data_IF_009932531206
#
_entry.id   IF_009932531206
#
_cell.length_a   1.000
_cell.length_b   1.000
_cell.length_c   1.000
_cell.angle_alpha   90.00
_cell.angle_beta   90.00
_cell.angle_gamma   90.00
#
_symmetry.space_group_name_H-M   'P 1'
#
loop_
_entity.id
_entity.type
_entity.pdbx_description
1 polymer ?
#
# COMPACT_ATOMS: atom_id res chain seq x y z
N UNK A 1 23.79 25.09 18.23
CA UNK A 1 24.40 24.50 16.91
C UNK A 1 24.85 22.92 17.92
N UNK A 2 23.82 22.38 17.23
CA UNK A 2 23.76 20.99 16.91
C UNK A 2 22.95 20.13 16.07
N UNK A 3 23.45 20.18 15.18
CA UNK A 3 22.48 19.19 14.21
C UNK A 3 21.98 17.84 14.20
N UNK A 4 20.65 17.81 13.98
CA UNK A 4 19.98 16.16 13.83
C UNK A 4 20.17 15.64 12.56
N UNK A 5 21.28 15.31 11.98
CA UNK A 5 21.11 14.38 10.76
C UNK A 5 20.76 12.95 11.25
N UNK A 6 19.20 12.86 10.47
CA UNK A 6 18.74 11.68 10.60
C UNK A 6 19.77 10.51 9.56
N UNK A 7 19.67 9.38 10.53
CA UNK A 7 20.37 8.34 9.98
C UNK A 7 19.38 7.43 8.33
N UNK A 8 19.68 7.35 7.12
CA UNK A 8 18.67 6.45 6.44
C UNK A 8 19.92 5.58 5.73
N UNK A 9 19.84 4.62 6.60
CA UNK A 9 20.70 3.41 5.73
C UNK A 9 19.32 2.20 5.91
N UNK A 10 19.12 2.38 4.96
CA UNK A 10 18.26 1.55 4.00
C UNK A 10 18.83 0.94 2.81
N UNK A 11 19.60 -0.08 2.99
CA UNK A 11 19.89 -1.41 2.22
C UNK A 11 19.52 -1.56 0.53
N UNK A 12 20.59 -0.92 -0.09
CA UNK A 12 20.81 -1.35 -1.54
C UNK A 12 21.48 -3.27 -1.44
N UNK A 13 20.46 -3.81 -1.17
CA UNK A 13 20.61 -5.06 -1.76
C UNK A 13 20.50 -5.17 -2.94
N UNK A 14 20.98 -5.13 -3.84
CA UNK A 14 21.48 -6.01 -5.34
C UNK A 14 21.74 -7.17 -5.22
N UNK A 15 20.33 -7.86 -6.04
CA UNK A 15 20.54 -9.34 -6.24
C UNK A 15 21.60 -9.79 -7.10
N UNK A 16 22.06 -10.53 -6.61
CA UNK A 16 23.09 -11.34 -6.91
C UNK A 16 22.29 -12.53 -8.22
N UNK A 17 21.99 -12.64 -9.26
CA UNK A 17 21.35 -13.34 -10.61
C UNK A 17 22.43 -14.97 -10.26
N UNK A 18 21.93 -15.68 -9.51
CA UNK A 18 22.87 -17.07 -9.22
C UNK A 18 22.45 -17.86 -10.78
N UNK A 19 23.17 -18.09 -11.97
CA UNK A 19 22.87 -18.75 -12.71
C UNK A 19 22.92 -20.31 -13.09
N UNK A 20 22.24 -20.93 -13.20
CA UNK A 20 22.00 -22.23 -13.04
C UNK A 20 23.49 -23.18 -13.44
N UNK A 21 24.10 -23.35 -12.78
CA UNK A 21 25.34 -23.85 -12.89
C UNK A 21 24.79 -25.98 -13.98
N UNK A 22 25.31 -25.69 -14.80
CA UNK A 22 24.97 -27.26 -16.14
C UNK A 22 25.15 -27.97 -14.90
N UNK A 23 24.73 -29.18 -14.52
CA UNK A 23 25.35 -30.57 -14.19
C UNK A 23 26.05 -31.39 -15.04
N UNK A 24 27.82 -31.38 -14.05
CA UNK A 24 28.60 -32.15 -14.86
C UNK A 24 28.07 -33.66 -14.77
N UNK A 25 27.85 -34.21 -16.69
CA UNK A 25 27.63 -35.83 -16.29
C UNK A 25 28.94 -36.35 -16.10
N UNK A 26 29.11 -37.03 -15.15
CA UNK A 26 30.30 -38.45 -14.87
C UNK A 26 29.74 -39.47 -16.50
N UNK A 27 30.22 -39.53 -17.07
CA UNK A 27 30.13 -40.16 -18.11
C UNK A 27 31.26 -41.03 -18.15
N UNK A 28 31.80 -41.90 -17.16
CA UNK A 28 32.51 -42.53 -17.04
C UNK A 28 32.43 -43.76 -16.21
N UNK A 29 32.02 -44.36 -16.09
CA UNK A 29 31.57 -46.21 -15.46
C UNK A 29 31.62 -46.51 -16.63
N UNK A 30 33.35 -46.82 -16.66
CA UNK A 30 34.08 -48.11 -17.52
C UNK A 30 33.76 -49.27 -16.85
N UNK A 31 33.03 -50.61 -17.57
CA UNK A 31 32.85 -51.48 -17.38
C UNK A 31 34.12 -52.07 -17.12
N UNK A 32 34.62 -52.48 -16.25
CA UNK A 32 35.35 -53.63 -15.81
C UNK A 32 35.00 -54.81 -15.92
N UNK A 33 35.64 -55.35 -16.86
CA UNK A 33 35.00 -57.02 -17.42
C UNK A 33 35.95 -57.50 -16.19
N UNK A 34 35.53 -58.01 -15.12
CA UNK A 34 36.18 -58.92 -14.26
C UNK A 34 35.10 -60.22 -14.18
N UNK A 35 35.74 -61.09 -15.34
CA UNK A 35 35.43 -62.68 -15.23
C UNK A 35 34.96 -63.29 -13.97
N UNK A 36 34.25 -63.82 -13.13
CA UNK A 36 34.20 -65.19 -12.50
C UNK A 36 33.59 -64.86 -11.28
N UNK A 37 32.56 -65.62 -10.66
CA UNK A 37 32.09 -66.16 -9.61
C UNK A 37 30.85 -66.26 -9.37
N UNK A 38 29.72 -67.26 -9.03
CA UNK A 38 28.61 -67.35 -8.27
C UNK A 38 27.47 -66.54 -8.26
N UNK A 39 26.49 -67.45 -8.99
CA UNK A 39 25.16 -67.16 -9.13
C UNK A 39 24.69 -67.58 -7.62
N UNK A 40 24.23 -66.45 -6.82
CA UNK A 40 23.42 -66.32 -5.70
C UNK A 40 22.19 -65.43 -6.85
N UNK A 41 21.40 -66.21 -6.25
CA UNK A 41 20.11 -65.23 -6.48
C UNK A 41 19.34 -64.26 -5.81
N UNK A 42 20.27 -62.91 -5.57
CA UNK A 42 19.85 -61.97 -5.10
C UNK A 42 18.32 -61.55 -5.36
N UNK A 43 17.70 -62.06 -4.38
CA UNK A 43 16.47 -61.35 -4.68
C UNK A 43 15.90 -59.81 -4.68
N UNK A 44 15.98 -59.19 -5.78
CA UNK A 44 16.40 -57.55 -6.22
C UNK A 44 14.61 -57.34 -5.75
N UNK A 45 14.48 -56.72 -4.39
CA UNK A 45 13.24 -55.85 -3.83
C UNK A 45 12.27 -54.92 -5.37
N UNK A 46 11.08 -54.97 -5.68
CA UNK A 46 10.41 -54.95 -6.55
C UNK A 46 10.45 -53.34 -5.96
N UNK A 47 11.18 -52.64 -6.81
CA UNK A 47 11.41 -51.21 -7.24
C UNK A 47 10.51 -50.15 -7.19
N UNK A 48 10.93 -49.46 -6.15
CA UNK A 48 10.00 -47.92 -5.86
C UNK A 48 8.81 -47.40 -6.73
N UNK A 49 9.18 -48.09 -8.05
CA UNK A 49 8.26 -47.55 -8.94
C UNK A 49 6.84 -48.27 -9.25
N UNK A 50 7.24 -49.56 -8.87
CA UNK A 50 5.92 -50.63 -8.87
C UNK A 50 5.02 -50.32 -7.64
N UNK A 51 5.41 -49.81 -6.55
CA UNK A 51 4.56 -49.36 -5.50
C UNK A 51 3.48 -47.96 -5.80
N UNK A 52 4.74 -47.07 -6.40
CA UNK A 52 4.24 -46.09 -7.37
C UNK A 52 2.77 -46.13 -7.94
N UNK A 53 3.11 -47.00 -8.93
CA UNK A 53 2.02 -47.13 -9.93
C UNK A 53 0.35 -47.99 -9.41
N UNK A 54 0.76 -48.73 -8.16
CA UNK A 54 -0.21 -49.46 -7.58
C UNK A 54 -0.62 -48.30 -6.45
N UNK A 55 -0.14 -47.24 -6.02
CA UNK A 55 -0.65 -46.08 -5.01
C UNK A 55 -1.01 -45.14 -6.21
N UNK A 56 -1.23 -45.42 -7.38
CA UNK A 56 -2.08 -44.34 -8.27
C UNK A 56 -3.36 -44.76 -8.10
N UNK A 57 -3.68 -45.91 -8.04
CA UNK A 57 -5.06 -46.63 -8.41
C UNK A 57 -5.85 -45.94 -6.76
N UNK A 58 -5.60 -46.41 -5.60
CA UNK A 58 -6.74 -45.88 -4.52
C UNK A 58 -6.40 -44.12 -4.93
N UNK A 59 -5.30 -43.49 -4.75
CA UNK A 59 -5.18 -42.03 -4.90
C UNK A 59 -6.04 -41.92 -6.27
N UNK A 60 -6.43 -42.06 -7.19
CA UNK A 60 -7.59 -41.40 -8.20
C UNK A 60 -8.34 -42.08 -8.18
N UNK A 61 -8.38 -43.30 -7.36
CA UNK A 61 -10.40 -43.08 -6.84
C UNK A 61 -10.38 -42.70 -5.66
N UNK A 62 -9.65 -42.05 -4.77
CA UNK A 62 -9.66 -40.76 -3.82
C UNK A 62 -9.93 -39.35 -3.97
N UNK A 63 -9.37 -39.06 -5.11
CA UNK A 63 -9.45 -38.28 -6.26
C UNK A 63 -11.09 -37.53 -6.74
N UNK A 64 -11.14 -39.08 -7.28
CA UNK A 64 -12.51 -38.95 -7.84
C UNK A 64 -13.77 -39.38 -7.25
N UNK A 65 -14.03 -39.61 -6.28
CA UNK A 65 -14.95 -39.62 -4.56
C UNK A 65 -14.74 -38.12 -4.26
N UNK A 66 -13.89 -37.52 -3.57
CA UNK A 66 -14.00 -36.05 -3.50
C UNK A 66 -14.27 -35.17 -4.53
N UNK A 67 -14.22 -35.63 -5.85
CA UNK A 67 -14.53 -34.79 -6.86
C UNK A 67 -16.05 -34.93 -7.51
N UNK A 68 -16.45 -35.57 -6.99
CA UNK A 68 -18.18 -36.08 -7.16
C UNK A 68 -18.93 -35.26 -6.63
N UNK A 69 -19.78 -34.27 -6.66
CA UNK A 69 -21.20 -33.70 -5.98
C UNK A 69 -22.07 -34.59 -5.51
N UNK A 70 -22.35 -34.78 -3.83
CA UNK A 70 -22.63 -35.11 -3.11
C UNK A 70 -24.05 -35.43 -3.09
N UNK A 71 -24.65 -34.42 -4.32
CA UNK A 71 -26.55 -33.71 -4.23
C UNK A 71 -26.47 -32.43 -5.04
N UNK A 72 -27.53 -32.63 -5.73
CA UNK A 72 -27.72 -31.54 -6.84
C UNK A 72 -27.65 -30.50 -6.86
N UNK A 73 -27.25 -29.95 -5.40
CA UNK A 73 -27.14 -28.49 -5.18
C UNK A 73 -25.73 -28.06 -4.50
N UNK A 74 -24.66 -28.97 -4.54
CA UNK A 74 -23.80 -28.53 -3.58
C UNK A 74 -22.57 -28.42 -4.83
N UNK A 75 -21.82 -27.22 -4.85
CA UNK A 75 -20.62 -27.22 -5.79
C UNK A 75 -19.60 -28.14 -4.60
N UNK A 76 -19.08 -28.86 -5.99
CA UNK A 76 -17.44 -29.83 -5.31
C UNK A 76 -16.77 -29.14 -4.51
N UNK A 77 -16.23 -29.84 -3.94
CA UNK A 77 -15.70 -29.61 -2.32
C UNK A 77 -14.34 -28.44 -2.75
N UNK A 78 -13.80 -28.96 -4.33
CA UNK A 78 -12.10 -27.79 -4.76
C UNK A 78 -12.80 -26.57 -4.96
N UNK A 79 -13.90 -26.42 -5.73
CA UNK A 79 -14.86 -24.93 -5.92
C UNK A 79 -15.31 -24.50 -4.83
N UNK A 80 -15.46 -24.83 -3.97
CA UNK A 80 -15.66 -24.55 -2.67
C UNK A 80 -14.47 -24.04 -1.65
N UNK A 81 -13.46 -24.97 -2.05
CA UNK A 81 -12.11 -24.47 -1.28
C UNK A 81 -11.40 -23.54 -2.26
N UNK A 82 -11.30 -23.27 -3.22
CA UNK A 82 -10.92 -22.46 -4.30
C UNK A 82 -12.13 -21.13 -3.80
N UNK A 83 -13.40 -20.97 -3.75
CA UNK A 83 -14.23 -20.25 -3.82
C UNK A 83 -13.97 -18.86 -2.31
N UNK A 84 -13.12 -20.16 -1.25
CA UNK A 84 -12.84 -19.46 0.05
C UNK A 84 -11.55 -18.88 -0.09
N UNK A 85 -10.98 -19.30 -1.01
CA UNK A 85 -9.57 -18.41 -1.52
C UNK A 85 -10.06 -16.67 -2.03
N UNK A 86 -10.43 -17.47 -3.50
CA UNK A 86 -10.93 -15.76 -3.85
C UNK A 86 -12.04 -15.33 -3.04
N UNK A 87 -12.72 -15.48 -2.50
CA UNK A 87 -13.23 -14.27 -1.34
C UNK A 87 -12.31 -13.85 -0.72
N UNK A 88 -11.56 -14.40 -0.02
CA UNK A 88 -10.21 -13.64 1.01
C UNK A 88 -9.60 -12.75 0.24
N UNK A 89 -9.48 -13.18 -1.02
CA UNK A 89 -8.30 -12.69 -2.17
C UNK A 89 -9.18 -11.12 -2.67
N UNK A 90 -10.68 -11.23 -2.79
CA UNK A 90 -11.90 -9.70 -3.29
C UNK A 90 -11.57 -9.06 -1.86
N UNK A 91 -11.59 -9.52 -0.55
CA UNK A 91 -11.64 -9.04 0.52
C UNK A 91 -10.27 -8.14 1.06
N UNK A 92 -9.33 -8.09 0.62
CA UNK A 92 -7.81 -8.07 0.32
C UNK A 92 -8.00 -6.90 -0.62
N UNK A 93 -8.09 -7.07 -1.80
CA UNK A 93 -8.49 -6.03 -3.26
C UNK A 93 -9.19 -4.81 -2.62
N UNK A 94 -10.54 -4.83 -2.06
CA UNK A 94 -11.18 -4.00 -1.95
C UNK A 94 -10.52 -3.08 -0.73
N UNK A 95 -9.98 -4.01 0.45
CA UNK A 95 -8.93 -2.81 1.26
C UNK A 95 -7.48 -2.31 0.72
N UNK A 96 -7.14 -2.96 -0.48
CA UNK A 96 -5.93 -2.10 -0.61
C UNK A 96 -6.62 -0.73 -1.60
N UNK A 97 -7.58 -1.42 -2.57
CA UNK A 97 -7.88 -0.44 -2.81
C UNK A 97 -8.60 1.05 -2.53
N UNK A 98 -9.64 0.89 -1.23
CA UNK A 98 -9.72 1.38 -0.24
C UNK A 98 -8.37 2.50 0.20
N UNK A 99 -7.68 1.64 0.61
CA UNK A 99 -5.78 2.56 1.12
C UNK A 99 -5.13 2.99 0.17
N UNK A 100 -5.25 2.92 -0.96
CA UNK A 100 -4.81 3.42 -2.22
C UNK A 100 -5.32 5.14 -2.20
N UNK A 101 -6.56 4.69 -2.60
CA UNK A 101 -7.40 5.75 -2.24
C UNK A 101 -7.41 6.89 -1.60
N UNK A 102 -7.26 6.63 -0.03
CA UNK A 102 -6.90 7.14 1.07
C UNK A 102 -5.69 8.00 0.79
N UNK A 103 -4.81 7.44 0.67
CA UNK A 103 -3.45 7.88 0.53
C UNK A 103 -3.30 8.92 -1.05
N UNK A 104 -3.72 7.86 -2.11
CA UNK A 104 -3.87 9.49 -3.14
C UNK A 104 -4.84 10.32 -2.65
N UNK A 105 -6.06 10.66 -2.03
CA UNK A 105 -6.82 12.04 -1.63
C UNK A 105 -5.61 12.81 -0.36
N UNK A 106 -5.22 11.84 0.38
CA UNK A 106 -4.21 12.77 1.17
C UNK A 106 -3.20 13.36 0.43
N UNK A 107 -2.40 12.66 -0.48
CA UNK A 107 -1.47 13.02 -1.65
C UNK A 107 -1.65 14.39 -2.14
N UNK A 108 -3.53 14.50 -2.74
CA UNK A 108 -3.97 15.76 -2.95
C UNK A 108 -4.50 16.77 -2.26
N UNK A 109 -4.00 16.59 -1.21
CA UNK A 109 -4.54 17.58 -0.14
C UNK A 109 -3.52 18.73 0.27
N UNK A 110 -1.90 17.37 0.55
CA UNK A 110 -0.93 18.00 0.68
C UNK A 110 -0.54 19.06 -0.45
N UNK A 111 -0.92 18.27 -1.82
CA UNK A 111 -0.54 19.16 -3.14
C UNK A 111 -1.15 20.78 -2.63
N UNK A 112 -2.38 20.62 -2.56
CA UNK A 112 -3.16 21.66 -2.46
C UNK A 112 -2.58 23.12 -1.19
N UNK A 113 -2.10 22.67 -0.25
CA UNK A 113 -1.77 23.49 0.85
C UNK A 113 -0.51 23.41 0.27
N UNK A 114 0.38 22.79 0.03
CA UNK A 114 1.70 23.26 -0.62
C UNK A 114 1.71 24.43 -1.95
N UNK A 115 1.25 24.00 -2.48
CA UNK A 115 0.95 24.95 -3.96
C UNK A 115 0.21 26.30 -3.19
N UNK A 116 -0.45 26.22 -2.34
CA UNK A 116 -1.85 27.65 -1.99
C UNK A 116 -0.42 28.79 -1.65
N UNK A 117 -0.49 30.18 -2.20
CA UNK A 117 0.04 31.21 -2.11
C UNK A 117 -0.58 31.38 -0.45
N UNK A 118 0.45 32.06 0.16
CA UNK A 118 -0.32 32.39 1.51
C UNK A 118 -1.29 33.52 1.36
N UNK A 119 -2.40 33.91 1.60
CA UNK A 119 -3.57 34.97 1.62
C UNK A 119 -2.83 36.21 2.41
N UNK A 120 -2.33 37.43 0.81
CA UNK A 120 -1.47 38.41 1.30
C UNK A 120 -2.28 39.53 2.13
N UNK A 121 -3.52 39.38 2.08
CA UNK A 121 -4.77 40.83 2.22
C UNK A 121 -5.40 40.12 3.73
N UNK A 122 -6.01 40.95 4.14
CA UNK A 122 -6.78 40.25 4.80
C UNK A 122 -8.23 40.69 4.87
N UNK A 123 -9.19 39.75 4.54
CA UNK A 123 -10.69 39.84 4.73
C UNK A 123 -11.43 40.41 5.29
N UNK A 124 -11.68 41.71 5.20
CA UNK A 124 -12.83 42.22 5.46
C UNK A 124 -13.81 42.83 5.39
N UNK A 125 -15.14 42.70 6.05
CA UNK A 125 -16.36 42.48 5.62
C UNK A 125 -16.99 43.83 4.61
N UNK A 126 -16.44 44.88 5.31
CA UNK A 126 -16.64 46.41 4.80
C UNK A 126 -15.38 47.13 4.91
N UNK A 127 -14.59 47.10 3.40
CA UNK A 127 -12.98 47.66 3.41
C UNK A 127 -13.64 49.32 2.87
N UNK A 128 -14.96 49.54 2.71
CA UNK A 128 -15.01 51.09 1.69
C UNK A 128 -14.75 51.61 3.43
N UNK A 129 -14.76 51.50 4.52
CA UNK A 129 -15.20 52.53 6.00
C UNK A 129 -13.35 52.97 5.73
N UNK A 130 -12.55 52.22 5.79
CA UNK A 130 -11.42 52.73 5.65
C UNK A 130 -11.24 53.62 4.47
N UNK A 131 -11.78 54.32 3.56
CA UNK A 131 -11.36 55.10 2.37
C UNK A 131 -12.59 56.09 2.25
N UNK A 132 -13.59 56.75 3.45
CA UNK A 132 -14.47 57.22 3.37
C UNK A 132 -13.95 58.29 3.88
N UNK A 133 -13.81 59.26 2.48
CA UNK A 133 -13.19 60.95 2.72
C UNK A 133 -12.84 61.40 1.82
N UNK A 134 -12.21 62.94 1.46
CA UNK A 134 -11.73 63.66 0.40
C UNK A 134 -9.88 63.19 0.57
N UNK A 135 -9.32 62.82 -0.30
CA UNK A 135 -7.96 62.29 -0.16
C UNK A 135 -6.95 63.87 -0.36
N UNK A 136 -7.73 64.84 -0.22
CA UNK A 136 -7.00 66.51 -0.78
C UNK A 136 -7.23 67.25 0.60
N UNK A 137 -8.18 67.20 1.52
CA UNK A 137 -8.82 67.74 2.61
C UNK A 137 -9.19 67.27 3.62
N UNK A 138 -8.38 66.64 3.75
CA UNK A 138 -7.99 65.69 5.69
C UNK A 138 -7.68 66.21 6.67
N UNK A 139 -8.44 66.26 7.93
CA UNK A 139 -7.85 67.08 8.98
C UNK A 139 -6.57 66.31 9.72
N UNK A 140 -5.50 66.57 9.89
CA UNK A 140 -4.67 65.91 10.85
C UNK A 140 -5.21 64.66 11.35
N UNK A 141 -4.67 63.78 11.72
CA UNK A 141 -5.33 62.66 12.94
C UNK A 141 -6.86 62.21 12.75
N UNK A 142 -7.81 62.92 11.42
CA UNK A 142 -8.96 62.01 11.58
C UNK A 142 -9.19 60.54 10.57
N UNK A 143 -7.34 60.48 10.11
CA UNK A 143 -7.27 58.79 9.96
C UNK A 143 -6.96 57.77 10.75
N UNK A 144 -7.02 56.99 11.14
CA UNK A 144 -6.51 55.93 12.14
C UNK A 144 -5.05 55.76 11.15
N UNK A 145 -4.03 55.33 12.18
CA UNK A 145 -2.87 54.87 11.50
C UNK A 145 -3.20 53.16 11.63
N UNK A 146 -3.08 52.82 10.49
CA UNK A 146 -3.55 50.82 10.32
C UNK A 146 -2.51 50.16 10.56
N UNK A 147 -0.95 50.72 10.77
CA UNK A 147 0.36 50.07 10.70
C UNK A 147 0.18 48.88 11.78
N UNK A 148 -0.57 49.33 13.12
CA UNK A 148 -0.15 48.38 14.63
C UNK A 148 -1.28 47.32 14.15
N UNK A 149 -2.40 47.61 13.39
CA UNK A 149 -3.36 46.42 13.17
C UNK A 149 -3.03 45.49 11.82
N UNK A 150 -2.44 46.19 10.53
CA UNK A 150 -1.44 45.31 10.06
C UNK A 150 -0.54 44.54 10.35
N UNK A 151 0.27 44.70 11.52
CA UNK A 151 1.23 43.56 11.89
C UNK A 151 0.52 43.06 13.15
N UNK A 152 -0.12 43.22 13.73
CA UNK A 152 -0.98 42.23 14.51
C UNK A 152 -1.48 41.22 13.56
N UNK A 153 -2.17 41.26 12.21
CA UNK A 153 -2.69 40.30 11.41
C UNK A 153 -1.99 39.75 10.92
N UNK A 154 -0.69 40.47 10.33
CA UNK A 154 0.81 39.65 9.47
C UNK A 154 1.00 38.84 10.53
N UNK A 155 1.29 39.21 11.88
CA UNK A 155 1.35 38.07 13.14
C UNK A 155 0.93 37.11 13.21
N UNK A 156 -0.33 36.98 13.59
CA UNK A 156 -1.94 36.15 13.16
C UNK A 156 -1.51 35.41 12.41
N UNK A 157 -1.29 35.47 11.03
CA UNK A 157 -1.22 34.89 10.03
C UNK A 157 -0.39 34.26 9.71
N UNK A 158 1.17 34.67 10.76
CA UNK A 158 2.18 33.46 10.73
C UNK A 158 2.36 32.52 11.68
N UNK A 159 1.93 33.00 12.50
CA UNK A 159 1.51 32.00 13.80
C UNK A 159 0.72 30.97 13.11
N UNK A 160 -0.53 31.09 12.26
CA UNK A 160 -1.65 30.21 11.74
C UNK A 160 -0.78 29.42 10.66
N UNK A 161 -0.08 29.96 10.24
CA UNK A 161 1.14 29.12 9.11
C UNK A 161 2.18 28.39 9.99
N UNK A 162 2.40 28.61 11.21
CA UNK A 162 3.06 28.25 11.35
C UNK A 162 2.62 26.98 12.21
N UNK A 163 1.81 26.65 12.84
CA UNK A 163 0.54 26.02 13.63
C UNK A 163 0.27 24.68 12.70
N UNK A 164 -0.32 25.44 11.22
CA UNK A 164 -0.46 24.51 10.29
C UNK A 164 0.87 23.32 9.62
N UNK A 165 1.89 24.00 9.85
CA UNK A 165 3.71 23.59 9.53
C UNK A 165 3.38 22.90 10.60
N UNK A 166 3.51 22.86 11.44
CA UNK A 166 3.90 22.43 12.90
C UNK A 166 2.73 21.14 12.92
N UNK A 167 1.20 20.93 12.50
CA UNK A 167 0.20 20.37 12.21
C UNK A 167 0.67 18.94 11.01
N UNK A 168 1.35 19.58 10.30
CA UNK A 168 2.19 18.56 9.03
C UNK A 168 3.22 18.27 9.36
N UNK A 169 4.24 18.76 10.57
CA UNK A 169 5.16 18.42 10.47
C UNK A 169 4.92 17.10 11.49
N UNK A 170 3.99 17.01 12.55
CA UNK A 170 3.24 16.05 13.71
C UNK A 170 2.55 15.19 13.01
N UNK A 171 2.12 15.09 11.60
CA UNK A 171 1.03 14.39 10.95
C UNK A 171 -0.60 14.40 11.45
N UNK A 172 -0.72 15.45 12.21
CA UNK A 172 -1.99 15.71 12.77
C UNK A 172 -2.86 16.73 12.33
N UNK A 173 -2.42 16.72 11.12
CA UNK A 173 -3.69 17.61 10.15
C UNK A 173 -5.11 17.02 10.18
N UNK A 174 -6.01 17.80 10.37
CA UNK A 174 -7.55 17.00 10.54
C UNK A 174 -8.24 16.11 9.33
N UNK A 175 -7.58 16.05 8.53
CA UNK A 175 -7.72 15.50 7.03
C UNK A 175 -7.02 14.18 7.03
N UNK A 176 -6.06 14.01 7.61
CA UNK A 176 -4.74 12.87 7.78
C UNK A 176 -5.09 12.03 8.81
N UNK A 177 -5.88 12.45 10.07
CA UNK A 177 -6.23 11.74 11.41
C UNK A 177 -7.47 10.60 10.43
N UNK A 178 -7.40 9.52 11.14
CA UNK A 178 -8.75 8.24 10.48
C UNK A 178 -9.91 8.71 11.32
N UNK A 179 -11.06 8.43 10.52
CA UNK A 179 -11.79 9.24 10.63
C UNK A 179 -12.50 8.38 11.70
N UNK A 180 -12.83 8.57 12.83
CA UNK A 180 -13.46 8.04 14.09
C UNK A 180 -14.51 7.18 13.20
N UNK A 181 -14.69 5.99 14.32
CA UNK A 181 -15.14 4.70 13.15
C UNK A 181 -16.94 5.16 13.54
N UNK A 182 -17.68 5.57 12.70
CA UNK A 182 -19.21 6.09 12.33
C UNK A 182 -19.53 7.01 11.96
N UNK A 183 -18.05 8.35 11.11
CA UNK A 183 -18.61 9.08 10.12
C UNK A 183 -17.98 8.78 8.56
N UNK A 184 -19.10 7.93 7.96
CA UNK A 184 -19.37 7.57 6.57
C UNK A 184 -19.24 9.00 5.96
N UNK A 185 -17.65 9.10 5.55
CA UNK A 185 -17.87 10.25 4.11
C UNK A 185 -16.66 9.81 3.03
N UNK A 186 -16.90 8.47 2.65
CA UNK A 186 -16.14 8.33 1.33
C UNK A 186 -17.07 8.49 -0.07
N UNK A 187 -16.78 9.23 -0.70
CA UNK A 187 -17.64 9.67 -1.43
C UNK A 187 -17.88 8.28 -2.39
N UNK A 188 -19.52 8.29 -2.33
CA UNK A 188 -20.19 6.94 -2.99
C UNK A 188 -19.33 7.24 -4.98
N UNK A 189 -18.84 6.00 -5.15
CA UNK A 189 -18.02 6.05 -6.54
C UNK A 189 -19.21 6.66 -7.65
N UNK A 190 -19.37 7.24 -8.56
CA UNK A 190 -20.00 7.34 -9.81
C UNK A 190 -20.18 6.24 -10.38
N UNK A 191 -21.52 5.00 -10.39
CA UNK A 191 -22.09 4.03 -10.75
C UNK A 191 -21.81 4.41 -11.89
N UNK A 192 -20.88 3.70 -12.81
CA UNK A 192 -20.95 3.55 -14.50
C UNK A 192 -22.16 2.79 -14.93
N UNK A 193 -22.96 3.35 -15.57
CA UNK A 193 -23.98 2.71 -16.55
C UNK A 193 -23.98 1.53 -17.49
#
# INVERSE_FOLDING_TARGET
MHSLRRTAATAARKPKVTLPRQPRRFAHDEHAHGHGHGHASVDEPIGYGFWGTIAVIPVGWAIYAVSRPNSDDTTPFFTRMIGKYTESQEKLAVRNDLHVRMVEQAGDDRILFNKTKPQEYVDMKFPEIMNNGSPYNVPAGSQVQLEQVIEKYKKLAYEDNERKLEALRNNEVKAERPVPEGRGRLRKAPEES
#
